data_IF_818003771707
#
_entry.id   IF_818003771707
#
_cell.length_a   1.000
_cell.length_b   1.000
_cell.length_c   1.000
_cell.angle_alpha   90.00
_cell.angle_beta   90.00
_cell.angle_gamma   90.00
#
_symmetry.space_group_name_H-M   'P 1'
#
loop_
_entity.id
_entity.type
_entity.pdbx_description
1 polymer ?
#
# COMPACT_ATOMS: atom_id res chain seq x y z
N UNK A 1 57.21 -9.51 -20.24
CA UNK A 1 55.83 -9.77 -19.55
C UNK A 1 55.12 -9.01 -19.00
N UNK A 2 54.21 -8.23 -20.43
CA UNK A 2 53.43 -7.35 -19.89
C UNK A 2 52.19 -7.95 -19.29
N UNK A 3 51.55 -7.70 -18.04
CA UNK A 3 50.77 -8.37 -17.03
C UNK A 3 49.24 -6.81 -17.79
N UNK A 4 48.12 -7.94 -18.57
CA UNK A 4 47.21 -7.05 -19.09
C UNK A 4 46.14 -6.80 -17.90
N UNK A 5 46.34 -6.18 -17.11
CA UNK A 5 44.71 -6.10 -16.15
C UNK A 5 44.01 -5.51 -16.89
N UNK A 6 42.71 -6.68 -17.26
CA UNK A 6 41.39 -6.04 -17.85
C UNK A 6 40.52 -5.54 -16.86
N UNK A 7 40.02 -4.22 -17.22
CA UNK A 7 38.99 -3.67 -15.80
C UNK A 7 37.79 -4.37 -16.75
N UNK A 8 36.95 -5.30 -15.59
CA UNK A 8 35.95 -4.97 -16.12
C UNK A 8 34.87 -4.52 -15.72
N UNK A 9 34.37 -3.29 -16.24
CA UNK A 9 33.27 -2.96 -16.69
C UNK A 9 32.15 -3.40 -16.48
N UNK A 10 31.11 -3.40 -15.49
CA UNK A 10 29.94 -4.63 -15.36
C UNK A 10 28.86 -3.34 -15.14
N UNK A 11 28.47 -2.79 -16.60
CA UNK A 11 27.31 -1.99 -16.68
C UNK A 11 26.09 -3.01 -16.69
N UNK A 12 25.43 -2.32 -14.94
CA UNK A 12 24.23 -3.36 -14.92
C UNK A 12 23.39 -2.22 -15.58
N UNK A 13 22.29 -3.14 -16.41
CA UNK A 13 21.12 -2.82 -16.98
C UNK A 13 20.05 -2.85 -16.17
N UNK A 14 19.80 -1.84 -15.33
CA UNK A 14 18.48 -1.45 -14.86
C UNK A 14 17.17 -1.81 -15.41
N UNK A 15 16.58 -2.62 -15.40
CA UNK A 15 15.08 -2.94 -16.49
C UNK A 15 14.45 -1.62 -15.55
N UNK A 16 13.79 -0.75 -16.43
CA UNK A 16 12.96 0.18 -16.55
C UNK A 16 11.66 -0.83 -15.37
N UNK A 17 11.57 -0.17 -13.80
CA UNK A 17 10.00 -0.28 -13.16
C UNK A 17 9.20 0.22 -13.88
N UNK A 18 8.02 -0.47 -14.30
CA UNK A 18 6.92 -0.33 -14.79
C UNK A 18 5.97 -0.67 -13.58
N UNK A 19 4.87 0.31 -13.55
CA UNK A 19 4.22 0.34 -12.26
C UNK A 19 3.36 -1.06 -12.54
N UNK A 20 2.76 -1.78 -11.25
CA UNK A 20 2.42 -2.74 -11.10
C UNK A 20 1.71 -2.92 -9.51
N UNK A 21 0.84 -3.69 -9.63
CA UNK A 21 -0.34 -3.93 -8.21
C UNK A 21 0.36 -4.39 -7.05
N UNK A 22 0.95 -3.18 -5.96
CA UNK A 22 1.88 -4.18 -5.11
C UNK A 22 1.13 -4.35 -4.18
N UNK A 23 -0.05 -4.25 -3.69
CA UNK A 23 -1.24 -4.71 -2.86
C UNK A 23 -2.40 -4.79 -3.18
N UNK A 24 -3.09 -5.76 -3.19
CA UNK A 24 -4.71 -6.19 -2.99
C UNK A 24 -5.70 -6.48 -2.27
N UNK A 25 -6.47 -5.99 -1.71
CA UNK A 25 -7.53 -6.37 -0.78
C UNK A 25 -9.15 -6.30 -1.45
N UNK A 26 -9.66 -7.74 -1.72
CA UNK A 26 -10.76 -8.42 -2.31
C UNK A 26 -11.71 -8.46 -0.85
N UNK A 27 -12.85 -8.32 -0.20
CA UNK A 27 -13.45 -8.48 0.82
C UNK A 27 -14.66 -9.50 0.24
N UNK A 28 -15.14 -9.93 -0.90
CA UNK A 28 -15.87 -10.11 -1.47
C UNK A 28 -16.26 -11.98 -0.40
N UNK A 29 -17.08 -12.20 0.32
CA UNK A 29 -17.30 -13.33 1.54
C UNK A 29 -16.63 -13.08 2.78
N UNK A 30 -16.65 -11.89 2.61
CA UNK A 30 -16.45 -11.52 4.31
C UNK A 30 -18.10 -11.37 5.15
N UNK A 31 -18.05 -11.23 6.17
CA UNK A 31 -19.33 -11.13 7.28
C UNK A 31 -19.27 -9.68 7.41
N UNK A 32 -18.05 -8.59 7.05
CA UNK A 32 -18.03 -7.27 7.69
C UNK A 32 -17.22 -7.06 8.76
N UNK A 33 -17.64 -7.95 9.88
CA UNK A 33 -17.44 -7.64 11.12
C UNK A 33 -15.91 -8.50 11.47
N UNK A 34 -15.14 -8.86 10.74
CA UNK A 34 -13.12 -9.63 10.19
C UNK A 34 -12.32 -8.66 11.40
N UNK A 35 -11.88 -8.88 12.06
CA UNK A 35 -10.70 -8.38 13.25
C UNK A 35 -9.90 -7.86 12.24
N UNK A 36 -9.40 -8.69 10.88
CA UNK A 36 -8.28 -8.47 10.28
C UNK A 36 -8.69 -8.59 9.09
N UNK A 37 -8.64 -7.67 7.87
CA UNK A 37 -8.27 -8.24 6.42
C UNK A 37 -6.94 -8.66 5.96
N UNK A 38 -7.14 -9.77 5.08
CA UNK A 38 -5.94 -9.95 4.53
C UNK A 38 -5.65 -9.87 3.15
N UNK A 39 -4.74 -9.43 2.47
CA UNK A 39 -4.25 -9.18 0.91
C UNK A 39 -4.47 -9.97 0.57
N UNK A 40 -5.26 -10.70 -0.76
CA UNK A 40 -5.74 -10.95 -1.72
C UNK A 40 -4.60 -11.28 -3.11
N UNK A 41 -3.99 -9.83 -3.11
CA UNK A 41 -2.88 -9.86 -4.37
C UNK A 41 -1.78 -9.39 -3.46
N UNK A 42 -0.67 -9.85 -3.93
CA UNK A 42 0.89 -8.88 -3.36
C UNK A 42 1.74 -9.54 -4.26
N UNK A 43 2.11 -8.27 -4.52
CA UNK A 43 3.88 -8.47 -5.73
C UNK A 43 4.59 -9.39 -4.81
N UNK A 44 5.51 -9.93 -5.51
CA UNK A 44 6.56 -11.20 -4.87
C UNK A 44 7.61 -10.74 -4.07
N UNK A 45 8.19 -9.23 -4.25
CA UNK A 45 8.81 -8.42 -3.35
C UNK A 45 8.47 -7.61 -1.91
N UNK A 46 6.83 -7.69 -2.03
CA UNK A 46 6.64 -7.31 -0.94
C UNK A 46 5.62 -8.43 0.17
N UNK A 47 5.55 -7.95 1.17
CA UNK A 47 5.20 -9.05 2.40
C UNK A 47 4.04 -9.17 2.17
N UNK A 48 2.85 -9.58 2.48
CA UNK A 48 1.67 -10.15 2.88
C UNK A 48 1.47 -8.84 3.61
N UNK A 49 0.17 -8.55 3.28
CA UNK A 49 -0.49 -7.05 4.38
C UNK A 49 -1.65 -7.01 4.68
N UNK A 50 -2.04 -6.50 5.88
CA UNK A 50 -3.08 -6.82 6.47
C UNK A 50 -3.97 -5.43 6.87
N UNK A 51 -5.39 -5.17 6.78
CA UNK A 51 -6.07 -4.21 7.06
C UNK A 51 -6.65 -4.29 8.18
N UNK A 52 -6.65 -3.41 9.54
CA UNK A 52 -7.34 -3.09 9.89
C UNK A 52 -7.84 -2.15 11.08
N UNK A 53 -8.88 -1.78 11.74
CA UNK A 53 -9.74 -0.91 11.95
C UNK A 53 -8.61 0.22 13.41
N UNK A 54 -7.90 0.91 13.34
CA UNK A 54 -8.23 2.11 14.30
C UNK A 54 -9.16 1.53 15.66
N UNK A 55 -8.84 2.21 16.65
CA UNK A 55 -9.71 1.86 18.38
C UNK A 55 -10.87 2.69 17.97
N UNK A 56 -10.63 3.97 18.04
CA UNK A 56 -12.52 4.81 17.40
C UNK A 56 -13.66 4.11 17.13
N UNK A 57 -13.14 2.75 15.90
CA UNK A 57 -14.02 2.39 15.26
C UNK A 57 -14.43 0.78 15.82
N UNK A 58 -15.50 0.31 15.41
CA UNK A 58 -15.93 -0.58 15.77
C UNK A 58 -16.33 -1.97 15.10
N UNK A 59 -16.27 -2.62 14.66
CA UNK A 59 -16.59 -3.67 13.58
C UNK A 59 -17.82 -4.45 13.03
N UNK A 60 -18.66 -4.16 12.29
CA UNK A 60 -19.86 -4.25 12.34
C UNK A 60 -20.16 -5.25 11.11
N UNK A 61 -21.11 -6.23 11.21
CA UNK A 61 -21.37 -7.19 10.12
C UNK A 61 -22.23 -6.38 8.84
N UNK A 62 -21.59 -6.69 7.66
CA UNK A 62 -22.12 -6.33 6.80
C UNK A 62 -21.54 -7.31 5.39
N UNK A 63 -22.04 -8.11 5.03
CA UNK A 63 -21.37 -9.06 4.11
C UNK A 63 -20.96 -8.76 2.79
N UNK A 64 -19.75 -8.96 2.28
CA UNK A 64 -18.94 -8.77 1.36
C UNK A 64 -18.29 -7.09 1.74
N UNK A 65 -17.98 -6.61 2.78
CA UNK A 65 -17.51 -5.69 2.93
C UNK A 65 -16.58 -5.87 4.17
N UNK A 66 -15.20 -4.77 4.25
CA UNK A 66 -14.35 -4.95 5.25
C UNK A 66 -14.69 -3.68 5.96
N UNK A 67 -16.00 -3.65 6.92
CA UNK A 67 -16.99 -2.66 7.35
C UNK A 67 -16.52 -2.29 9.10
N UNK A 68 -16.77 -1.11 8.77
CA UNK A 68 -16.89 0.28 10.21
C UNK A 68 -18.02 0.87 10.81
N UNK A 69 -18.54 0.80 12.31
CA UNK A 69 -18.99 1.79 12.88
C UNK A 69 -18.67 2.87 13.79
N UNK A 70 -19.29 3.58 14.52
CA UNK A 70 -18.78 4.17 15.35
C UNK A 70 -17.33 5.41 15.22
N UNK A 71 -18.15 5.51 14.05
CA UNK A 71 -17.40 6.82 13.55
C UNK A 71 -18.10 7.96 14.26
N UNK A 72 -17.11 9.57 14.50
CA UNK A 72 -17.51 10.34 15.15
C UNK A 72 -18.17 11.23 14.51
N UNK A 73 -19.77 11.26 15.40
CA UNK A 73 -21.16 12.01 14.77
C UNK A 73 -20.54 13.44 14.97
N UNK A 74 -21.08 13.64 13.26
CA UNK A 74 -20.80 15.51 13.29
C UNK A 74 -18.90 15.53 13.33
N UNK A 75 -18.22 14.90 13.63
CA UNK A 75 -16.95 15.22 13.67
C UNK A 75 -16.32 15.38 12.77
N UNK A 76 -15.49 16.70 13.02
CA UNK A 76 -14.47 17.25 11.74
C UNK A 76 -13.03 16.11 11.51
N UNK A 77 -11.86 16.43 10.72
CA UNK A 77 -10.65 15.97 10.43
C UNK A 77 -9.99 15.72 11.59
N UNK A 78 -9.71 16.99 12.55
CA UNK A 78 -9.20 17.07 13.79
C UNK A 78 -10.03 15.88 14.75
N UNK A 79 -11.31 15.70 15.14
CA UNK A 79 -11.64 15.02 15.88
C UNK A 79 -12.07 13.41 15.35
N UNK A 80 -11.46 13.12 14.37
CA UNK A 80 -11.89 11.88 14.09
C UNK A 80 -10.21 11.00 13.92
N UNK A 81 -9.05 11.95 13.75
CA UNK A 81 -7.95 11.97 14.26
C UNK A 81 -7.65 11.54 15.86
N UNK A 82 -7.90 12.42 16.12
CA UNK A 82 -7.79 12.25 18.17
C UNK A 82 -8.51 11.11 18.50
N UNK A 83 -10.11 10.48 17.78
CA UNK A 83 -10.58 10.16 18.27
C UNK A 83 -9.93 8.16 17.37
N UNK A 84 -9.16 8.33 16.57
CA UNK A 84 -8.72 6.84 15.91
C UNK A 84 -9.78 6.28 14.68
N UNK A 85 -10.12 7.08 14.25
CA UNK A 85 -11.08 6.63 13.50
C UNK A 85 -10.83 6.63 12.02
N UNK A 86 -10.05 5.69 11.68
CA UNK A 86 -9.82 5.11 10.63
C UNK A 86 -9.74 3.33 10.22
N UNK A 87 -9.30 3.31 8.84
CA UNK A 87 -8.72 2.17 8.55
C UNK A 87 -6.88 2.21 8.41
N UNK A 88 -6.27 1.29 8.86
CA UNK A 88 -5.32 1.12 8.55
C UNK A 88 -4.33 -0.06 7.96
N UNK A 89 -3.14 0.09 7.10
CA UNK A 89 -2.51 -0.56 6.28
C UNK A 89 -1.23 -0.42 6.95
N UNK A 90 -0.22 -1.53 6.12
CA UNK A 90 1.27 -1.38 6.00
C UNK A 90 1.68 -2.07 4.95
N UNK A 91 2.80 -1.66 4.12
CA UNK A 91 3.13 -2.28 3.08
C UNK A 91 4.63 -2.57 3.44
N UNK A 92 5.21 -3.37 3.77
CA UNK A 92 6.31 -3.86 3.85
C UNK A 92 7.03 -4.24 2.62
N UNK A 93 8.25 -4.11 2.22
CA UNK A 93 9.37 -4.46 0.97
C UNK A 93 9.65 -6.13 1.92
N UNK A 94 9.92 -6.65 0.73
CA UNK A 94 10.88 -8.28 1.09
C UNK A 94 12.25 -7.82 1.47
N UNK A 95 13.18 -8.28 2.37
CA UNK A 95 14.46 -7.63 2.37
C UNK A 95 15.50 -7.49 1.21
N UNK A 96 15.75 -6.75 0.84
CA UNK A 96 16.76 -6.20 -0.07
C UNK A 96 15.93 -5.90 -1.55
N UNK A 97 14.71 -5.12 -0.48
CA UNK A 97 13.78 -4.33 -1.98
C UNK A 97 13.74 -3.07 -1.35
N UNK A 98 13.18 -2.37 -2.53
CA UNK A 98 12.26 -1.06 -1.88
C UNK A 98 11.18 -0.82 -2.84
N UNK A 99 10.33 -0.19 -2.90
CA UNK A 99 9.48 0.01 -3.59
C UNK A 99 9.00 1.80 -3.42
N UNK A 100 8.23 2.06 -4.45
CA UNK A 100 7.66 3.45 -4.65
C UNK A 100 6.19 3.50 -4.80
N UNK A 101 5.28 3.93 -4.24
CA UNK A 101 3.90 3.87 -4.30
C UNK A 101 3.61 5.42 -4.82
N UNK A 102 2.43 4.81 -6.23
CA UNK A 102 2.33 6.02 -7.54
C UNK A 102 0.62 6.19 -7.45
N UNK A 103 -0.07 5.38 -6.90
CA UNK A 103 -1.18 5.76 -6.78
C UNK A 103 -2.71 4.34 -6.00
N UNK A 104 -3.52 5.04 -5.18
CA UNK A 104 -4.24 3.81 -4.28
C UNK A 104 -5.55 4.19 -5.46
N UNK A 105 -6.37 2.97 -5.35
CA UNK A 105 -7.48 3.01 -5.96
C UNK A 105 -8.41 2.17 -5.17
N UNK A 106 -9.41 2.55 -4.73
CA UNK A 106 -10.33 1.97 -3.48
C UNK A 106 -11.69 1.85 -4.05
N UNK A 107 -12.65 1.06 -3.74
CA UNK A 107 -14.20 0.94 -3.96
C UNK A 107 -14.88 1.34 -2.37
N UNK A 108 -15.65 2.15 -2.13
CA UNK A 108 -16.22 2.39 -0.63
C UNK A 108 -17.87 2.56 -0.65
N UNK A 109 -18.42 1.83 0.14
CA UNK A 109 -20.21 2.13 0.40
C UNK A 109 -20.01 2.28 2.03
N UNK A 110 -20.93 3.43 1.91
CA UNK A 110 -21.82 3.83 3.36
C UNK A 110 -22.74 3.78 3.34
N UNK A 111 -23.67 3.63 4.67
CA UNK A 111 -24.61 4.03 4.90
C UNK A 111 -25.07 5.18 5.00
N UNK A 112 -26.42 5.83 4.90
CA UNK A 112 -27.44 7.19 4.46
C UNK A 112 -26.47 8.14 5.91
N UNK A 113 -26.57 7.38 7.16
CA UNK A 113 -26.14 8.09 8.21
C UNK A 113 -24.47 7.94 8.38
N UNK A 114 -23.10 7.31 7.67
CA UNK A 114 -22.16 6.72 7.42
C UNK A 114 -21.04 8.23 7.29
N UNK A 115 -20.08 7.90 7.55
CA UNK A 115 -18.77 9.27 7.20
C UNK A 115 -19.40 9.56 5.76
N UNK A 116 -19.69 10.82 5.35
CA UNK A 116 -19.52 11.38 4.28
C UNK A 116 -18.59 12.22 3.50
N UNK A 117 -17.14 11.62 4.75
CA UNK A 117 -16.27 12.82 3.80
C UNK A 117 -15.25 11.23 4.25
N UNK A 118 -13.80 11.67 3.69
CA UNK A 118 -12.83 10.85 3.69
C UNK A 118 -11.41 11.72 3.67
N UNK A 119 -10.67 11.17 4.21
CA UNK A 119 -8.73 11.21 3.63
C UNK A 119 -7.97 10.69 3.99
N UNK A 120 -6.84 10.62 3.19
CA UNK A 120 -5.55 9.56 3.32
C UNK A 120 -4.49 10.30 4.01
N UNK A 121 -4.10 9.49 5.27
CA UNK A 121 -2.52 10.09 5.11
C UNK A 121 -1.52 8.69 5.46
N UNK A 122 -0.36 8.95 5.42
CA UNK A 122 0.59 7.74 5.87
C UNK A 122 1.89 8.31 6.89
N UNK A 123 2.27 7.28 7.07
CA UNK A 123 3.65 7.59 8.04
C UNK A 123 4.42 8.31 7.53
N UNK A 124 4.69 8.23 6.19
CA UNK A 124 5.83 9.25 5.93
C UNK A 124 6.30 10.53 6.49
N UNK A 125 5.08 11.60 6.85
CA UNK A 125 5.28 12.84 7.38
C UNK A 125 4.68 12.57 9.02
N UNK A 126 4.40 11.40 9.68
CA UNK A 126 3.72 11.49 11.19
C UNK A 126 2.81 11.16 10.67
N UNK A 127 2.22 10.97 9.75
CA UNK A 127 0.18 11.24 9.40
C UNK A 127 0.04 12.98 9.49
N UNK A 128 1.09 14.05 9.45
CA UNK A 128 1.07 14.83 9.54
C UNK A 128 -0.01 15.75 8.65
N UNK A 129 -0.35 15.32 6.89
CA UNK A 129 -0.60 16.35 5.95
C UNK A 129 -1.42 14.90 5.05
N UNK A 130 -2.61 15.51 4.56
CA UNK A 130 -3.54 14.74 3.73
C UNK A 130 -3.01 14.19 2.29
N UNK A 131 -3.35 13.51 2.28
CA UNK A 131 -2.01 12.70 0.68
C UNK A 131 -3.93 13.01 -0.31
N UNK A 132 -4.38 12.92 0.44
CA UNK A 132 -6.02 13.48 -0.36
C UNK A 132 -6.76 13.21 0.41
N UNK A 133 -8.60 13.56 -0.64
CA UNK A 133 -9.35 13.67 0.38
C UNK A 133 -10.36 13.77 -0.84
N UNK A 134 -11.69 13.25 -0.11
CA UNK A 134 -13.09 12.88 -1.05
C UNK A 134 -14.40 13.47 -0.31
N UNK A 135 -15.41 13.50 -1.13
CA UNK A 135 -17.25 13.57 -0.64
C UNK A 135 -16.80 12.43 -0.71
N UNK A 136 -17.61 11.31 0.08
CA UNK A 136 -17.88 9.76 -0.21
C UNK A 136 -19.62 9.98 -0.41
N UNK A 137 -19.51 9.12 -1.57
CA UNK A 137 -21.02 9.16 -1.60
C UNK A 137 -21.02 7.32 -1.12
N UNK A 138 -23.10 6.66 -1.24
CA UNK A 138 -23.32 5.65 -1.04
C UNK A 138 -23.04 4.78 -2.53
N UNK A 139 -21.77 4.07 -2.38
CA UNK A 139 -21.03 3.11 -3.17
C UNK A 139 -20.55 4.08 -4.03
N UNK A 140 -19.14 3.89 -4.14
CA UNK A 140 -18.13 4.70 -5.37
C UNK A 140 -16.73 4.19 -5.46
N UNK A 141 -16.71 4.35 -6.77
CA UNK A 141 -15.10 3.96 -6.64
C UNK A 141 -13.92 5.52 -7.07
N UNK A 142 -13.05 5.67 -6.07
CA UNK A 142 -12.13 6.60 -5.85
C UNK A 142 -10.51 6.36 -6.36
N UNK A 143 -10.08 7.54 -6.11
CA UNK A 143 -8.77 7.10 -6.64
C UNK A 143 -7.76 8.72 -5.50
N UNK A 144 -6.51 8.02 -5.46
CA UNK A 144 -5.53 8.92 -5.24
C UNK A 144 -4.15 8.74 -5.73
N UNK A 145 -3.69 9.91 -6.49
CA UNK A 145 -2.62 10.45 -7.06
C UNK A 145 -1.57 10.38 -6.47
N UNK A 146 -0.47 9.44 -6.45
CA UNK A 146 0.61 10.03 -5.02
C UNK A 146 1.40 9.98 -5.65
N UNK A 147 1.69 9.87 -7.09
CA UNK A 147 3.52 10.54 -7.69
C UNK A 147 4.07 11.90 -7.10
N UNK A 148 3.17 13.03 -6.86
CA UNK A 148 3.53 14.05 -6.10
C UNK A 148 4.01 13.64 -4.60
N UNK A 149 3.44 12.80 -3.90
CA UNK A 149 3.25 12.96 -2.43
C UNK A 149 5.00 12.11 -1.98
N UNK A 150 5.94 11.90 -3.45
CA UNK A 150 7.70 11.78 -2.59
C UNK A 150 7.66 10.78 -1.86
N UNK A 151 6.48 9.26 -2.54
CA UNK A 151 6.69 7.98 -1.47
C UNK A 151 7.28 6.93 -2.27
N UNK A 152 8.74 7.42 -2.36
CA UNK A 152 9.73 6.71 -2.75
C UNK A 152 11.29 5.80 -2.71
N UNK A 153 11.30 4.86 -2.54
CA UNK A 153 12.23 4.12 -2.11
C UNK A 153 12.25 3.88 -0.61
N UNK A 154 10.92 3.08 -0.67
CA UNK A 154 10.23 3.09 0.52
C UNK A 154 10.57 1.46 0.97
N UNK A 155 11.26 1.08 2.52
CA UNK A 155 10.82 -0.32 3.38
C UNK A 155 9.76 -0.50 3.89
N UNK A 156 9.04 0.41 4.07
CA UNK A 156 7.56 0.16 5.01
C UNK A 156 7.33 1.53 4.61
N UNK A 157 5.48 1.67 4.86
CA UNK A 157 5.26 2.67 4.83
C UNK A 157 3.55 2.59 5.58
N UNK A 158 2.79 2.76 6.27
CA UNK A 158 1.36 2.70 7.05
C UNK A 158 0.82 3.64 6.47
N UNK A 159 -0.52 3.57 6.00
CA UNK A 159 -1.10 4.02 5.58
C UNK A 159 -2.59 4.07 6.21
N UNK A 160 -3.44 5.32 6.57
CA UNK A 160 -4.60 5.53 7.55
C UNK A 160 -5.69 6.55 6.34
N UNK A 161 -7.11 5.73 6.25
CA UNK A 161 -8.01 6.19 5.63
C UNK A 161 -9.04 6.54 7.18
N UNK A 162 -8.94 7.92 6.82
CA UNK A 162 -9.58 8.31 7.71
C UNK A 162 -11.14 8.67 7.69
N UNK A 163 -12.46 8.36 7.90
CA UNK A 163 -14.14 8.64 7.83
C UNK A 163 -14.29 10.10 8.56
N UNK A 164 -15.16 10.95 8.36
CA UNK A 164 -15.58 11.88 9.02
C UNK A 164 -16.76 12.22 8.93
N UNK A 165 -17.53 13.30 9.49
CA UNK A 165 -19.32 13.90 9.13
C UNK A 165 -20.03 12.61 8.96
N UNK A 166 -20.05 11.62 9.91
CA UNK A 166 -21.35 10.82 10.56
C UNK A 166 -22.09 11.39 11.19
N UNK A 167 -23.42 11.17 10.06
CA UNK A 167 -24.85 11.51 11.02
C UNK A 167 -24.99 10.25 12.54
N UNK A 168 -24.56 9.32 12.68
CA UNK A 168 -24.88 8.67 13.73
C UNK A 168 -23.65 7.75 13.96
N UNK A 169 -24.06 7.13 15.06
CA UNK A 169 -22.70 6.17 15.98
C UNK A 169 -23.21 4.76 14.98
N UNK A 170 -24.20 4.68 14.65
CA UNK A 170 -24.56 3.12 13.95
C UNK A 170 -24.89 3.65 12.66
N UNK A 171 -23.97 4.21 11.95
CA UNK A 171 -23.47 5.11 10.29
C UNK A 171 -22.93 3.94 9.97
N UNK A 172 -22.41 3.00 9.24
CA UNK A 172 -21.32 2.25 8.48
C UNK A 172 -20.73 2.68 7.42
N UNK A 173 -19.66 2.47 7.40
CA UNK A 173 -19.12 2.72 6.14
C UNK A 173 -17.50 1.75 6.25
N UNK A 174 -17.62 1.17 4.98
CA UNK A 174 -15.95 0.50 4.73
C UNK A 174 -16.05 0.18 2.84
N UNK A 175 -14.81 -0.74 2.83
CA UNK A 175 -14.47 -0.90 1.92
C UNK A 175 -14.97 -2.26 1.19
N UNK A 176 -16.01 -2.28 -0.05
CA UNK A 176 -16.55 -2.99 -1.08
C UNK A 176 -16.89 -2.41 -2.75
N UNK A 177 -17.36 -3.45 -3.16
CA UNK A 177 -17.62 -3.61 -4.82
C UNK A 177 -17.02 -4.69 -5.82
N UNK A 178 -16.56 -4.34 -6.83
CA UNK A 178 -16.36 -5.75 -7.60
C UNK A 178 -14.75 -5.48 -8.07
N UNK A 179 -14.21 -6.87 -7.70
CA UNK A 179 -13.43 -6.91 -7.89
C UNK A 179 -11.82 -6.84 -6.45
N UNK A 180 -10.94 -6.28 -6.52
CA UNK A 180 -10.08 -5.73 -5.59
C UNK A 180 -10.37 -4.45 -4.72
N UNK A 181 -11.19 -4.46 -3.56
CA UNK A 181 -11.88 -3.45 -2.83
C UNK A 181 -10.71 -2.08 -2.96
N UNK A 182 -9.26 -2.78 -2.54
CA UNK A 182 -8.40 -1.66 -1.95
C UNK A 182 -7.25 -2.13 -2.61
N UNK A 183 -6.75 -1.10 -3.67
CA UNK A 183 -5.50 -1.33 -4.92
C UNK A 183 -4.38 -0.33 -4.31
N UNK A 184 -3.16 -0.81 -3.78
CA UNK A 184 -1.79 -0.25 -3.93
C UNK A 184 -1.17 0.04 -4.93
N UNK A 185 -1.03 0.76 -6.00
CA UNK A 185 -0.27 0.88 -7.05
C UNK A 185 1.17 1.17 -6.88
N UNK A 186 2.35 0.96 -7.60
CA UNK A 186 3.67 1.14 -7.56
C UNK A 186 4.61 0.40 -8.33
N UNK A 187 6.12 0.57 -8.04
CA UNK A 187 7.27 0.06 -8.30
C UNK A 187 8.14 -0.62 -7.47
N UNK A 188 8.71 -1.83 -7.47
CA UNK A 188 9.72 -2.58 -6.70
C UNK A 188 10.96 -2.52 -7.60
N UNK A 189 11.91 -2.10 -6.79
CA UNK A 189 13.34 -1.61 -6.84
C UNK A 189 14.24 -2.64 -5.84
N UNK A 190 15.01 -3.49 -6.68
CA UNK A 190 16.09 -3.80 -6.21
C UNK A 190 16.90 -2.98 -4.84
N UNK A 191 17.72 -3.34 -4.33
CA UNK A 191 18.58 -2.42 -3.19
C UNK A 191 20.32 -2.66 -4.42
N UNK A 192 20.81 -1.65 -4.16
CA UNK A 192 22.24 -1.24 -4.76
C UNK A 192 22.84 -2.60 -4.50
N UNK A 193 22.94 -3.04 -3.44
CA UNK A 193 24.19 -4.12 -3.14
C UNK A 193 23.49 -5.49 -3.08
N UNK A 194 22.49 -5.82 -3.87
CA UNK A 194 21.57 -6.64 -4.29
C UNK A 194 22.14 -7.09 -6.12
N UNK A 195 22.06 -5.49 -6.70
CA UNK A 195 22.69 -5.67 -8.18
C UNK A 195 23.76 -6.24 -7.77
N UNK A 196 24.71 -5.75 -7.34
CA UNK A 196 26.56 -5.70 -7.44
C UNK A 196 26.51 -6.87 -7.12
N UNK A 197 25.76 -7.60 -6.10
CA UNK A 197 25.89 -8.99 -6.22
C UNK A 197 25.61 -9.99 -7.12
N UNK A 198 24.47 -9.64 -7.72
CA UNK A 198 23.97 -10.48 -9.00
C UNK A 198 25.16 -10.17 -10.27
N UNK A 199 25.50 -8.66 -10.35
CA UNK A 199 26.56 -8.45 -11.52
C UNK A 199 28.00 -9.17 -10.96
N UNK A 200 27.82 -9.34 -9.92
CA UNK A 200 29.34 -10.27 -9.34
C UNK A 200 29.51 -11.64 -10.18
N UNK A 201 28.43 -11.73 -9.54
CA UNK A 201 28.19 -13.54 -9.60
C UNK A 201 28.17 -13.98 -11.49
N UNK A 202 27.25 -13.31 -12.05
CA UNK A 202 27.63 -13.12 -13.44
C UNK A 202 28.64 -13.20 -14.61
N UNK A 203 29.49 -11.69 -14.16
CA UNK A 203 30.56 -11.74 -14.19
C UNK A 203 31.66 -13.23 -14.06
N UNK A 204 31.69 -13.65 -12.82
CA UNK A 204 32.52 -14.17 -11.92
C UNK A 204 32.43 -15.24 -13.01
N UNK A 205 31.20 -16.06 -13.64
CA UNK A 205 30.70 -17.32 -14.15
C UNK A 205 31.53 -17.27 -15.47
N UNK A 206 31.55 -15.37 -16.09
CA UNK A 206 32.17 -15.57 -17.31
C UNK A 206 33.49 -15.44 -17.34
N UNK A 207 34.28 -15.06 -16.40
CA UNK A 207 35.70 -15.05 -16.00
C UNK A 207 35.86 -16.68 -15.98
N UNK A 208 35.07 -17.23 -15.00
CA UNK A 208 36.05 -18.93 -14.90
C UNK A 208 35.68 -20.20 -15.85
N UNK A 209 34.80 -19.23 -16.83
CA UNK A 209 34.44 -20.71 -17.98
C UNK A 209 35.69 -20.14 -18.90
N UNK A 210 36.37 -18.50 -19.14
CA UNK A 210 36.98 -18.52 -19.99
C UNK A 210 38.69 -19.12 -19.70
N UNK A 211 38.49 -19.10 -18.00
CA UNK A 211 39.70 -19.88 -17.47
C UNK A 211 40.00 -21.76 -17.81
N UNK A 212 38.75 -21.93 -17.46
CA UNK A 212 38.48 -23.42 -18.39
C UNK A 212 38.45 -23.79 -19.50
N UNK A 213 38.66 -22.81 -20.38
CA UNK A 213 39.13 -22.85 -21.94
C UNK A 213 40.07 -23.13 -22.30
N UNK A 214 41.49 -22.46 -21.43
CA UNK A 214 42.77 -22.69 -21.47
C UNK A 214 43.21 -23.45 -21.16
#
# INVERSE_FOLDING_TARGET
>A
MRKWMALLLTLACVPLAVADILVGFDFNGYAGDEETGTSTVTHTYIQTCYITRGAGLNAAANANRFNATAWTVGGTESDTINNNDYFTWTVNAQTGYRFDVTNIVFNWDRSSTGPSNAFLRSSVDGFASDLATWDVSAGGSYQADLSSAGLTNLTSIEFRFYGYRAGSTLGSGGFEGTGDDLVINGTVIPEPSTLALISLAFGGLAVSRRLRRR
#
